data_IF_558106098061
#
_entry.id   IF_558106098061
#
_cell.length_a   1.000
_cell.length_b   1.000
_cell.length_c   1.000
_cell.angle_alpha   90.00
_cell.angle_beta   90.00
_cell.angle_gamma   90.00
#
_symmetry.space_group_name_H-M   'P 1'
#
loop_
_entity.id
_entity.type
_entity.pdbx_description
1 polymer ?
#
# COMPACT_ATOMS: atom_id res chain seq x y z
N UNK A 1 -15.59 -15.39 7.10
CA UNK A 1 -16.28 -14.73 5.47
C UNK A 1 -15.35 -13.77 5.15
N UNK A 2 -15.29 -14.42 4.08
CA UNK A 2 -14.38 -13.64 2.87
C UNK A 2 -14.63 -11.97 2.61
N UNK A 3 -14.42 -11.05 2.96
CA UNK A 3 -14.88 -9.84 2.69
C UNK A 3 -13.27 -8.64 2.29
N UNK A 4 -13.88 -7.82 1.94
CA UNK A 4 -12.75 -6.59 1.63
C UNK A 4 -13.29 -4.74 1.76
N UNK A 5 -12.44 -4.15 2.46
CA UNK A 5 -12.80 -2.55 2.83
C UNK A 5 -11.73 -1.75 2.06
N UNK A 6 -11.97 -1.46 0.70
CA UNK A 6 -10.95 -0.72 0.25
C UNK A 6 -11.74 0.41 -0.78
N UNK A 7 -10.98 1.86 -0.70
CA UNK A 7 -11.46 2.60 -1.78
C UNK A 7 -12.94 3.35 -0.41
N UNK A 8 -13.58 3.18 0.70
CA UNK A 8 -14.28 3.91 1.19
C UNK A 8 -15.58 2.52 0.88
N UNK A 9 -15.33 1.84 0.38
CA UNK A 9 -16.40 0.29 0.49
C UNK A 9 -16.23 -1.14 1.01
N UNK A 10 -17.07 -0.93 1.27
CA UNK A 10 -17.16 -2.77 2.06
C UNK A 10 -17.62 -3.85 1.03
N UNK A 11 -16.96 -5.04 0.32
CA UNK A 11 -17.23 -5.71 -0.36
C UNK A 11 -17.29 -7.26 0.26
N UNK A 12 -18.85 -8.02 -0.03
CA UNK A 12 -18.94 -9.09 0.49
C UNK A 12 -19.78 -10.38 -0.70
N UNK A 13 -20.09 -11.29 -0.17
CA UNK A 13 -20.64 -12.62 -1.35
C UNK A 13 -19.31 -12.91 -2.27
N UNK A 14 -18.09 -13.13 -1.96
CA UNK A 14 -17.15 -13.56 -2.46
C UNK A 14 -17.55 -14.76 -3.65
N UNK A 15 -17.67 -14.33 -5.14
CA UNK A 15 -18.12 -14.39 -6.29
C UNK A 15 -16.66 -15.76 -7.10
N UNK A 16 -15.24 -15.59 -7.10
CA UNK A 16 -14.31 -15.98 -7.83
C UNK A 16 -13.41 -15.09 -7.71
N UNK A 17 -11.88 -15.81 -7.95
CA UNK A 17 -10.91 -15.36 -7.13
C UNK A 17 -9.65 -15.79 -8.39
N UNK A 18 -9.30 -15.04 -8.91
CA UNK A 18 -7.98 -14.96 -10.49
C UNK A 18 -6.60 -14.39 -10.30
N UNK A 19 -5.67 -14.76 -10.66
CA UNK A 19 -4.38 -14.10 -10.84
C UNK A 19 -4.26 -13.45 -12.18
N UNK A 20 -5.42 -13.65 -12.87
CA UNK A 20 -5.63 -12.60 -13.99
C UNK A 20 -6.01 -11.41 -14.27
N UNK A 21 -5.13 -10.29 -14.55
CA UNK A 21 -5.20 -8.86 -14.38
C UNK A 21 -6.35 -8.45 -15.17
N UNK A 22 -6.20 -8.98 -16.35
CA UNK A 22 -7.50 -8.74 -17.52
C UNK A 22 -8.54 -8.41 -17.27
N UNK A 23 -9.01 -9.32 -16.13
CA UNK A 23 -10.48 -9.26 -15.68
C UNK A 23 -10.87 -7.73 -15.23
N UNK A 24 -10.05 -6.73 -14.99
CA UNK A 24 -10.24 -5.74 -14.10
C UNK A 24 -10.74 -4.70 -15.88
N UNK A 25 -10.09 -5.31 -17.02
CA UNK A 25 -10.52 -4.97 -18.12
C UNK A 25 -11.82 -4.96 -18.90
N UNK A 26 -12.43 -6.59 -18.48
CA UNK A 26 -13.68 -7.48 -19.37
C UNK A 26 -14.55 -5.94 -19.20
N UNK A 27 -15.56 -6.42 -20.13
CA UNK A 27 -16.70 -4.99 -20.40
C UNK A 27 -18.09 -5.90 -19.01
N UNK A 28 -18.56 -4.95 -18.30
CA UNK A 28 -19.44 -5.74 -16.92
C UNK A 28 -18.23 -5.17 -16.26
N UNK A 29 -19.28 -4.17 -15.12
CA UNK A 29 -18.31 -3.90 -13.97
C UNK A 29 -18.65 -4.70 -12.81
N UNK A 30 -17.22 -5.42 -12.32
CA UNK A 30 -17.19 -6.59 -12.01
C UNK A 30 -17.09 -5.45 -10.64
N UNK A 31 -17.08 -6.45 -9.09
CA UNK A 31 -16.64 -5.75 -7.96
C UNK A 31 -15.38 -6.31 -7.31
N UNK A 32 -14.21 -5.64 -7.98
CA UNK A 32 -13.28 -6.08 -7.25
C UNK A 32 -12.14 -5.61 -6.13
N UNK A 33 -11.75 -6.71 -5.38
CA UNK A 33 -10.94 -6.29 -4.12
C UNK A 33 -9.13 -6.66 -4.68
N UNK A 34 -8.10 -5.80 -5.38
CA UNK A 34 -6.84 -6.43 -6.11
C UNK A 34 -6.07 -6.67 -5.09
N UNK A 35 -4.89 -7.47 -4.62
CA UNK A 35 -3.59 -7.70 -3.87
C UNK A 35 -2.48 -8.08 -4.73
N UNK A 36 -1.52 -7.42 -4.59
CA UNK A 36 -0.93 -7.25 -5.92
C UNK A 36 0.83 -7.60 -4.93
N UNK A 37 1.10 -8.97 -4.66
CA UNK A 37 2.17 -9.05 -3.94
C UNK A 37 3.52 -8.44 -4.63
N UNK A 38 4.62 -8.45 -4.14
CA UNK A 38 6.42 -8.35 -4.38
C UNK A 38 6.76 -9.44 -5.50
N UNK A 39 6.77 -10.72 -4.61
CA UNK A 39 7.10 -12.17 -5.14
C UNK A 39 6.23 -12.99 -5.32
N UNK A 40 5.14 -13.13 -5.92
CA UNK A 40 3.71 -13.55 -6.28
C UNK A 40 2.90 -12.98 -6.78
N UNK A 41 2.11 -13.90 -7.74
CA UNK A 41 0.95 -13.23 -8.70
C UNK A 41 0.36 -12.47 -7.55
N UNK A 42 -0.38 -11.55 -8.78
CA UNK A 42 -1.95 -10.96 -7.79
C UNK A 42 -2.97 -11.69 -7.52
N UNK A 43 -3.71 -11.23 -6.41
CA UNK A 43 -5.10 -12.01 -6.37
C UNK A 43 -6.23 -10.81 -6.17
N UNK A 44 -6.69 -11.16 -7.56
CA UNK A 44 -8.08 -10.25 -7.78
C UNK A 44 -9.45 -11.34 -7.29
N UNK A 45 -10.23 -10.75 -6.18
CA UNK A 45 -11.13 -11.26 -5.83
C UNK A 45 -12.29 -10.71 -6.44
N UNK A 46 -13.78 -11.01 -6.53
CA UNK A 46 -14.83 -10.54 -7.34
C UNK A 46 -15.51 -10.45 -6.02
N UNK A 47 -16.66 -10.02 -5.96
CA UNK A 47 -17.73 -9.72 -4.98
C UNK A 47 -19.40 -9.18 -5.14
N UNK A 48 -19.94 -10.05 -5.34
CA UNK A 48 -21.30 -9.79 -5.25
C UNK A 48 -22.04 -8.71 -5.14
N UNK A 49 -21.70 -8.41 -3.51
CA UNK A 49 -22.52 -6.60 -3.25
C UNK A 49 -21.27 -5.80 -2.81
N UNK A 50 -21.45 -4.48 -3.08
CA UNK A 50 -20.83 -3.66 -2.15
C UNK A 50 -21.53 -2.73 -1.54
N UNK A 51 -21.45 -1.98 -0.29
CA UNK A 51 -21.69 -1.11 0.43
C UNK A 51 -20.52 0.47 0.73
N UNK A 52 -21.38 1.27 0.82
CA UNK A 52 -20.02 2.63 1.61
C UNK A 52 -20.01 2.35 2.94
N UNK A 53 -18.49 2.68 3.42
CA UNK A 53 -18.40 2.42 4.82
C UNK A 53 -17.17 3.41 4.92
N UNK A 54 -16.69 3.95 6.07
CA UNK A 54 -16.05 5.02 6.58
C UNK A 54 -14.87 4.16 6.54
N UNK A 55 -14.72 3.18 6.56
CA UNK A 55 -12.94 2.55 6.87
C UNK A 55 -13.17 1.03 7.41
N UNK A 56 -12.05 0.53 7.56
CA UNK A 56 -12.35 -0.73 8.33
C UNK A 56 -13.25 -0.96 9.59
N UNK A 57 -14.20 -1.32 9.71
CA UNK A 57 -15.39 -1.03 10.78
C UNK A 57 -14.51 -1.71 12.06
N UNK A 58 -13.85 -1.28 13.49
CA UNK A 58 -13.79 -1.99 14.32
C UNK A 58 -14.87 -2.66 15.03
N UNK A 59 -14.43 -3.96 14.31
CA UNK A 59 -14.59 -5.37 14.56
C UNK A 59 -13.81 -5.83 15.70
N UNK A 60 -14.37 -6.66 17.16
CA UNK A 60 -14.36 -7.30 18.11
C UNK A 60 -12.05 -7.00 18.01
N UNK A 61 -11.85 -6.35 19.59
CA UNK A 61 -10.55 -6.40 18.95
C UNK A 61 -9.79 -7.83 19.27
N UNK A 62 -9.35 -8.33 17.94
CA UNK A 62 -8.35 -8.98 18.27
C UNK A 62 -7.00 -8.93 19.33
N UNK A 63 -6.12 -9.69 20.08
CA UNK A 63 -5.39 -9.40 20.30
C UNK A 63 -3.98 -9.44 19.67
N UNK A 64 -3.57 -8.14 19.52
CA UNK A 64 -2.38 -7.38 18.46
C UNK A 64 -1.36 -8.08 19.25
N UNK A 65 -0.47 -9.41 18.93
CA UNK A 65 0.90 -9.73 19.13
C UNK A 65 1.93 -8.10 19.63
N UNK A 66 1.60 -8.05 20.82
CA UNK A 66 2.91 -6.59 21.58
C UNK A 66 4.11 -7.06 21.43
N UNK A 67 4.35 -8.21 21.46
CA UNK A 67 5.46 -9.22 21.71
C UNK A 67 6.18 -10.56 20.70
N UNK A 68 7.39 -10.99 21.05
CA UNK A 68 7.56 -12.30 19.95
C UNK A 68 8.12 -11.10 18.48
N UNK A 69 8.21 -10.15 18.19
CA UNK A 69 8.67 -9.55 16.69
C UNK A 69 10.31 -9.75 16.66
N UNK A 70 10.43 -9.75 15.34
CA UNK A 70 11.97 -10.34 14.87
C UNK A 70 11.78 -9.55 13.75
N UNK A 71 12.85 -9.14 13.13
CA UNK A 71 13.44 -8.08 12.35
C UNK A 71 14.56 -8.86 11.40
N UNK A 72 14.03 -8.58 10.00
CA UNK A 72 14.86 -9.58 9.07
C UNK A 72 16.31 -8.98 8.87
N UNK A 73 16.53 -7.42 9.16
CA UNK A 73 17.80 -7.13 9.61
C UNK A 73 18.26 -6.09 11.44
N UNK A 74 19.04 -6.36 11.72
CA UNK A 74 19.47 -6.42 12.97
C UNK A 74 20.06 -4.71 12.94
N UNK A 75 20.25 -4.05 13.95
CA UNK A 75 21.07 -2.59 13.64
C UNK A 75 21.93 -2.95 13.15
N UNK A 76 22.84 -3.53 13.29
CA UNK A 76 24.67 -3.58 12.26
C UNK A 76 24.68 -4.09 10.57
N UNK A 77 23.15 -5.42 10.54
CA UNK A 77 22.94 -4.85 9.35
C UNK A 77 22.36 -3.98 8.39
N UNK A 78 21.07 -3.50 8.71
CA UNK A 78 20.48 -2.71 8.92
C UNK A 78 21.63 -0.88 8.80
N UNK A 79 22.62 -0.59 9.28
CA UNK A 79 23.92 0.04 9.80
C UNK A 79 24.32 -0.19 8.00
N UNK A 80 24.83 -1.80 8.19
CA UNK A 80 25.70 -1.94 6.89
C UNK A 80 25.47 -1.84 5.43
N UNK A 81 24.19 -2.03 5.46
CA UNK A 81 22.83 -1.62 4.62
C UNK A 81 23.07 0.00 3.68
N UNK A 82 22.71 1.33 4.98
CA UNK A 82 22.94 1.98 4.35
C UNK A 82 24.19 2.90 4.25
N UNK A 83 25.42 2.36 4.95
CA UNK A 83 26.95 2.75 4.39
C UNK A 83 26.79 2.15 2.91
N UNK A 84 26.58 0.77 2.75
CA UNK A 84 26.37 0.68 0.76
C UNK A 84 25.91 1.42 0.34
N UNK A 85 24.59 1.90 0.23
CA UNK A 85 23.59 2.87 -0.43
C UNK A 85 24.28 4.22 -0.23
N UNK A 86 25.27 4.58 0.86
CA UNK A 86 25.66 5.41 0.83
C UNK A 86 26.97 6.00 -0.01
N UNK A 87 27.71 5.03 -0.77
CA UNK A 87 28.89 4.30 -1.53
C UNK A 87 28.33 4.61 -2.87
N UNK A 88 26.87 3.83 -3.16
CA UNK A 88 27.01 3.69 -4.24
C UNK A 88 25.82 5.50 -4.98
N UNK A 89 25.91 5.61 -3.92
CA UNK A 89 25.08 7.72 -4.27
C UNK A 89 26.55 7.74 -4.79
N UNK A 90 27.30 8.12 -4.09
CA UNK A 90 28.86 8.78 -3.84
C UNK A 90 29.71 8.74 -5.55
N UNK A 91 29.40 7.01 -5.98
CA UNK A 91 30.04 6.65 -7.53
C UNK A 91 29.24 6.63 -7.82
N UNK A 92 27.85 7.92 -8.00
CA UNK A 92 26.85 8.23 -9.16
C UNK A 92 26.17 7.07 -9.50
N UNK A 93 26.26 5.64 -8.94
CA UNK A 93 25.18 4.48 -9.17
C UNK A 93 23.70 4.91 -9.11
N UNK A 94 23.38 5.22 -8.36
CA UNK A 94 22.10 5.94 -7.91
C UNK A 94 21.89 6.99 -7.28
N UNK A 95 20.75 7.83 -7.63
CA UNK A 95 20.11 9.05 -6.87
C UNK A 95 20.03 8.88 -5.09
N UNK A 96 18.69 7.75 -5.00
CA UNK A 96 18.16 7.31 -4.14
C UNK A 96 17.80 5.65 -3.73
N UNK A 97 18.09 5.30 -2.63
CA UNK A 97 17.36 3.70 -2.47
C UNK A 97 16.84 4.28 -1.62
N UNK A 98 15.83 3.20 -0.51
CA UNK A 98 14.57 2.78 -0.11
C UNK A 98 14.95 1.66 0.86
N UNK A 99 15.82 1.70 1.67
CA UNK A 99 16.42 0.66 2.59
C UNK A 99 15.17 0.32 3.45
N UNK A 100 14.37 -0.94 3.20
CA UNK A 100 14.02 -1.61 4.38
C UNK A 100 14.06 -2.48 5.52
N UNK A 101 12.95 -3.08 5.99
CA UNK A 101 13.33 -4.17 7.11
C UNK A 101 12.27 -4.70 7.57
N UNK A 102 11.88 -5.87 7.10
CA UNK A 102 10.56 -6.62 7.55
C UNK A 102 10.45 -6.81 9.05
N UNK A 103 9.41 -6.47 9.63
CA UNK A 103 9.21 -7.10 11.05
C UNK A 103 8.54 -8.10 10.90
N UNK A 104 8.46 -9.27 11.89
CA UNK A 104 7.21 -10.45 11.85
C UNK A 104 7.47 -11.13 13.26
N UNK A 105 5.81 -11.43 13.67
CA UNK A 105 5.90 -12.04 14.81
C UNK A 105 4.61 -13.10 14.40
N UNK A 106 5.01 -14.37 15.31
CA UNK A 106 3.64 -15.42 15.58
C UNK A 106 2.53 -14.49 15.89
N UNK A 107 1.81 -15.57 15.00
CA UNK A 107 -0.25 -14.93 15.11
C UNK A 107 -0.42 -15.85 16.11
N UNK A 108 -1.31 -15.62 17.50
CA UNK A 108 -2.13 -16.01 18.14
C UNK A 108 -3.36 -16.90 17.13
N UNK A 109 -3.55 -18.24 17.81
CA UNK A 109 -4.48 -18.84 16.94
C UNK A 109 -5.72 -18.38 16.48
N UNK A 110 -6.27 -17.66 17.54
CA UNK A 110 -7.59 -16.67 17.70
C UNK A 110 -7.27 -15.37 16.43
N UNK A 111 -6.21 -14.99 15.97
CA UNK A 111 -5.77 -13.63 15.05
C UNK A 111 -6.90 -13.79 13.86
N UNK A 112 -7.39 -12.40 13.91
CA UNK A 112 -8.48 -12.15 13.23
C UNK A 112 -7.60 -10.99 12.30
N UNK A 113 -7.77 -10.48 11.09
CA UNK A 113 -6.92 -9.27 10.27
C UNK A 113 -7.89 -8.15 10.45
N UNK A 114 -9.02 -8.37 10.28
CA UNK A 114 -9.73 -7.28 10.66
C UNK A 114 -10.34 -6.50 11.83
N UNK A 115 -9.62 -7.85 12.64
CA UNK A 115 -9.46 -7.06 14.01
C UNK A 115 -8.12 -5.89 14.53
N UNK A 116 -6.91 -6.62 13.67
CA UNK A 116 -5.77 -5.88 13.53
C UNK A 116 -6.42 -4.37 12.62
N UNK A 117 -7.25 -4.13 11.65
CA UNK A 117 -7.66 -3.57 10.88
C UNK A 117 -8.56 -2.37 11.41
N UNK A 118 -9.25 -3.24 12.32
CA UNK A 118 -9.84 -1.80 13.36
C UNK A 118 -8.80 -1.39 14.01
N UNK A 119 -8.04 -1.85 14.77
CA UNK A 119 -6.78 -1.32 15.72
C UNK A 119 -6.52 -0.28 15.13
N UNK A 120 -5.85 -0.83 13.98
CA UNK A 120 -4.71 0.34 12.73
C UNK A 120 -5.98 1.69 12.56
N UNK A 121 -7.01 1.43 11.85
CA UNK A 121 -7.93 2.49 12.19
C UNK A 121 -8.49 3.57 13.13
N UNK A 122 -7.86 2.66 14.12
CA UNK A 122 -8.06 3.87 15.55
C UNK A 122 -7.13 4.85 15.54
N UNK A 123 -5.70 3.74 15.56
CA UNK A 123 -4.71 4.41 16.33
C UNK A 123 -3.65 5.14 15.37
N UNK A 124 -4.13 4.93 13.95
CA UNK A 124 -3.58 5.27 12.53
C UNK A 124 -4.36 5.77 11.18
N UNK A 125 -5.53 6.69 11.52
CA UNK A 125 -6.58 6.54 10.51
C UNK A 125 -5.58 7.22 9.36
N UNK A 126 -6.14 6.67 7.87
CA UNK A 126 -5.56 6.74 6.53
C UNK A 126 -6.36 6.61 5.32
N UNK A 127 -5.56 7.50 4.78
CA UNK A 127 -7.34 8.31 3.19
C UNK A 127 -6.90 7.07 2.49
N UNK A 128 -6.13 6.10 2.91
CA UNK A 128 -6.23 5.09 1.53
C UNK A 128 -6.17 3.54 3.02
N UNK A 129 -6.84 3.50 4.09
CA UNK A 129 -6.60 2.48 5.06
C UNK A 129 -7.55 1.32 3.98
N UNK A 130 -7.07 -0.27 4.28
CA UNK A 130 -7.83 -1.18 3.92
C UNK A 130 -8.03 -2.11 4.72
N UNK A 131 -8.64 -3.26 4.64
CA UNK A 131 -8.68 -4.63 4.73
C UNK A 131 -9.38 -5.59 3.35
N UNK A 132 -8.51 -6.87 3.61
CA UNK A 132 -8.95 -7.65 2.73
C UNK A 132 -8.98 -8.69 3.35
N UNK A 133 -9.53 -9.68 3.10
CA UNK A 133 -9.46 -11.49 3.88
C UNK A 133 -10.01 -11.77 2.78
N UNK A 134 -9.33 -12.65 2.01
CA UNK A 134 -9.85 -13.98 1.06
C UNK A 134 -8.73 -15.47 1.93
N UNK A 135 -9.43 -15.98 2.49
CA UNK A 135 -8.91 -16.92 3.27
C UNK A 135 -9.00 -17.81 2.22
N UNK A 136 -9.88 -18.27 1.41
CA UNK A 136 -9.87 -19.28 0.33
C UNK A 136 -8.75 -18.96 -0.79
N UNK A 137 -8.07 -17.81 -1.07
CA UNK A 137 -6.97 -17.61 -1.53
C UNK A 137 -5.68 -17.09 -0.84
N UNK A 138 -5.91 -17.23 0.61
CA UNK A 138 -4.41 -17.40 1.54
C UNK A 138 -4.40 -16.16 1.65
N UNK A 139 -4.95 -15.27 1.13
CA UNK A 139 -5.04 -13.47 1.22
C UNK A 139 -5.54 -12.13 2.64
N UNK A 140 -4.57 -12.29 3.36
CA UNK A 140 -5.13 -11.65 4.64
C UNK A 140 -4.36 -10.51 4.96
N UNK A 141 -4.84 -8.93 4.51
CA UNK A 141 -4.75 -7.79 4.59
C UNK A 141 -4.55 -6.54 5.45
N UNK A 142 -3.85 -5.81 6.17
CA UNK A 142 -4.41 -5.19 6.61
C UNK A 142 -4.03 -3.18 7.04
N UNK A 143 -4.75 -2.64 5.93
CA UNK A 143 -3.28 -1.22 5.79
C UNK A 143 -4.13 -0.16 6.60
N UNK A 144 -2.89 0.87 6.95
CA UNK A 144 -2.90 2.30 7.58
C UNK A 144 -2.62 3.20 6.51
N UNK A 145 -2.49 2.89 5.53
CA UNK A 145 -1.50 3.54 3.93
C UNK A 145 -2.22 5.18 3.71
N UNK A 146 -1.49 6.28 3.95
CA UNK A 146 -1.46 7.28 3.61
C UNK A 146 -1.22 7.98 2.13
N UNK A 147 -0.66 6.80 1.86
CA UNK A 147 -0.45 7.08 0.32
C UNK A 147 -0.74 6.55 -0.66
N UNK A 148 -1.44 7.44 -2.06
CA UNK A 148 -1.81 6.58 -3.26
C UNK A 148 -1.11 6.55 -4.33
N UNK A 149 -0.36 5.72 -4.54
CA UNK A 149 0.11 4.98 -5.56
C UNK A 149 -0.15 5.38 -6.65
N UNK A 150 -1.66 4.57 -7.33
CA UNK A 150 -1.97 4.62 -8.33
C UNK A 150 -3.76 4.82 -8.31
N UNK A 151 -4.38 5.62 -8.70
CA UNK A 151 -6.27 5.91 -9.17
C UNK A 151 -6.26 5.57 -10.26
N UNK A 152 -7.03 4.97 -11.55
CA UNK A 152 -7.66 5.55 -12.71
C UNK A 152 -9.11 5.42 -12.45
N UNK A 153 -9.49 6.31 -13.57
CA UNK A 153 -11.05 6.88 -13.39
C UNK A 153 -10.98 6.74 -14.89
N UNK A 154 -11.41 5.46 -15.86
CA UNK A 154 -11.51 5.57 -17.58
C UNK A 154 -10.57 5.57 -17.83
N UNK A 155 -9.58 6.52 -18.59
CA UNK A 155 -8.62 7.19 -19.24
C UNK A 155 -7.54 8.03 -18.60
N UNK A 156 -8.75 8.16 -17.09
CA UNK A 156 -7.24 9.60 -16.19
C UNK A 156 -6.67 8.54 -14.98
N UNK A 157 -5.29 8.77 -15.41
CA UNK A 157 -4.12 8.16 -14.28
C UNK A 157 -4.00 8.97 -13.30
N UNK A 158 -4.15 8.75 -12.00
CA UNK A 158 -3.20 9.42 -11.19
C UNK A 158 -2.44 8.65 -9.96
N UNK A 159 -1.63 9.55 -9.63
CA UNK A 159 -0.53 8.97 -8.53
C UNK A 159 -0.14 10.32 -7.46
N UNK A 160 0.08 10.36 -6.20
CA UNK A 160 0.23 11.14 -5.41
C UNK A 160 1.27 10.78 -4.01
N UNK A 161 2.37 10.52 -4.89
CA UNK A 161 3.60 10.44 -4.48
C UNK A 161 4.29 11.31 -3.22
N UNK A 162 4.59 10.56 -1.73
CA UNK A 162 4.84 11.03 -0.58
C UNK A 162 6.36 10.91 -0.28
N UNK A 163 6.86 11.80 -0.05
CA UNK A 163 8.47 12.24 0.01
C UNK A 163 8.82 13.28 1.31
N UNK A 164 9.54 13.12 2.20
CA UNK A 164 9.44 13.66 3.32
C UNK A 164 8.28 13.71 4.51
N UNK A 165 9.19 13.47 5.92
CA UNK A 165 8.12 13.31 6.98
C UNK A 165 8.98 13.72 8.02
N UNK A 166 8.16 14.83 8.76
CA UNK A 166 8.33 15.37 9.71
C UNK A 166 7.67 15.04 11.11
N UNK A 167 8.16 14.57 12.40
CA UNK A 167 7.49 14.71 13.15
C UNK A 167 6.30 15.81 13.55
N UNK A 168 5.30 15.38 14.05
CA UNK A 168 4.00 16.59 14.38
C UNK A 168 4.81 17.90 15.11
N UNK A 169 4.29 18.68 14.29
CA UNK A 169 5.00 20.27 14.95
C UNK A 169 5.97 20.48 14.18
N UNK A 170 6.85 19.84 13.45
CA UNK A 170 8.16 20.22 12.91
C UNK A 170 8.12 20.27 11.99
N UNK A 171 8.87 21.59 11.00
CA UNK A 171 8.97 21.79 9.79
C UNK A 171 9.92 20.83 8.48
N UNK A 172 9.65 20.36 7.67
CA UNK A 172 10.52 19.69 6.23
C UNK A 172 11.26 20.48 6.27
N UNK A 173 12.16 19.76 6.17
CA UNK A 173 14.06 20.31 5.72
C UNK A 173 13.87 20.73 4.29
N UNK A 174 14.73 21.41 3.62
CA UNK A 174 14.74 22.04 2.67
C UNK A 174 15.14 20.15 1.44
N UNK A 175 15.71 19.62 2.21
CA UNK A 175 16.06 18.31 1.60
C UNK A 175 14.65 17.44 1.05
N UNK A 176 13.73 17.73 1.91
CA UNK A 176 12.60 17.00 1.81
C UNK A 176 11.99 17.56 0.29
N UNK A 177 11.77 18.86 0.02
CA UNK A 177 11.53 19.20 -0.71
C UNK A 177 11.98 18.93 -2.11
N UNK A 178 13.46 18.24 -2.12
CA UNK A 178 14.27 18.36 -3.28
C UNK A 178 14.12 16.61 -3.82
N UNK A 179 14.03 15.56 -2.40
CA UNK A 179 13.52 14.58 -2.70
C UNK A 179 12.29 14.71 -3.15
N UNK A 180 10.95 15.30 -2.73
CA UNK A 180 9.79 15.47 -3.73
C UNK A 180 9.59 15.58 -4.83
N UNK A 181 10.64 17.03 -5.80
CA UNK A 181 10.49 17.44 -7.13
C UNK A 181 11.30 15.76 -7.66
N UNK A 182 12.35 14.70 -7.13
CA UNK A 182 12.54 13.98 -7.63
C UNK A 182 11.76 13.03 -7.78
N UNK A 183 11.26 12.61 -7.08
CA UNK A 183 9.75 11.24 -6.93
C UNK A 183 8.66 11.83 -8.16
N UNK A 184 8.49 13.06 -8.03
CA UNK A 184 7.22 13.52 -9.02
C UNK A 184 8.08 13.50 -10.43
N UNK A 185 9.24 13.43 -10.83
CA UNK A 185 9.73 13.74 -12.14
C UNK A 185 10.03 11.75 -12.35
N UNK A 186 10.25 11.19 -11.34
CA UNK A 186 10.32 10.25 -11.68
C UNK A 186 8.85 9.20 -11.93
N UNK A 187 7.54 9.98 -11.00
CA UNK A 187 6.39 9.13 -11.66
C UNK A 187 6.01 9.55 -12.58
N UNK A 188 6.46 11.15 -13.25
CA UNK A 188 6.17 11.60 -14.34
C UNK A 188 6.35 11.20 -16.07
N UNK A 189 7.73 10.49 -15.22
CA UNK A 189 8.20 9.84 -16.52
C UNK A 189 7.71 8.25 -16.73
N UNK A 190 7.38 7.88 -15.85
CA UNK A 190 6.57 6.84 -15.67
C UNK A 190 4.90 6.50 -16.32
N UNK A 191 4.77 7.67 -15.77
CA UNK A 191 3.10 7.39 -16.72
C UNK A 191 3.52 7.82 -17.99
N UNK A 192 4.72 9.40 -18.59
CA UNK A 192 4.54 9.48 -20.20
C UNK A 192 5.19 8.36 -20.80
N UNK A 193 5.28 6.96 -20.15
CA UNK A 193 5.22 5.77 -20.95
C UNK A 193 4.05 4.99 -21.62
N UNK A 194 3.00 5.35 -20.59
CA UNK A 194 1.71 4.40 -20.98
C UNK A 194 0.48 5.37 -21.19
N UNK A 195 0.78 6.77 -21.32
CA UNK A 195 -0.30 7.69 -21.11
C UNK A 195 -0.26 8.95 -22.43
N UNK A 196 -0.82 9.67 -22.94
CA UNK A 196 -1.31 9.78 -24.22
C UNK A 196 0.10 11.03 -24.05
N UNK A 197 0.90 11.31 -25.03
CA UNK A 197 1.82 12.17 -24.70
C UNK A 197 1.63 13.98 -24.98
N UNK A 198 1.93 14.46 -23.85
CA UNK A 198 1.82 16.06 -23.58
C UNK A 198 0.30 16.14 -22.30
N UNK A 199 -0.21 15.00 -22.38
CA UNK A 199 -0.97 14.59 -20.90
C UNK A 199 -0.66 15.00 -19.80
N UNK A 200 0.71 14.15 -19.30
CA UNK A 200 0.59 14.00 -17.80
C UNK A 200 1.12 15.71 -17.09
N UNK A 201 0.63 15.82 -16.71
CA UNK A 201 0.59 17.19 -15.61
C UNK A 201 0.93 17.48 -14.18
N UNK A 202 1.48 17.94 -13.79
CA UNK A 202 1.47 18.00 -12.12
C UNK A 202 0.98 18.98 -11.63
N UNK A 203 -0.46 18.89 -11.18
CA UNK A 203 -1.22 20.29 -10.58
C UNK A 203 -0.75 21.08 -9.27
N UNK A 204 -0.05 20.21 -8.72
CA UNK A 204 0.20 20.06 -6.91
C UNK A 204 1.43 19.60 -6.77
N UNK A 205 2.53 20.09 -5.91
CA UNK A 205 3.69 20.07 -5.31
C UNK A 205 4.16 20.20 -3.69
#
# INVERSE_FOLDING_TARGET
>A
MDTAVVGGCRFTGLRDVTDDLTVLDAPGHGRWAVVVPFDAPPVCARFDTSAPVSGPAPSATSPVPLGGWRSSLDREGFAKGVRAVREAIRNGDVYQVNLCRRLSAPLPPDFDILGLAGALAEGNPAPHAAAVRVRSAGVEVASASPELFLRRRGGVVETRPIKGTAAPGAALLAKDRAENVMIVDLMRNDLGRVCEFGSVAVPDL
#
